data_IF_755821176413
#
_entry.id   IF_755821176413
#
_cell.length_a   1.000
_cell.length_b   1.000
_cell.length_c   1.000
_cell.angle_alpha   90.00
_cell.angle_beta   90.00
_cell.angle_gamma   90.00
#
_symmetry.space_group_name_H-M   'P 1'
#
loop_
_entity.id
_entity.type
_entity.pdbx_description
1 polymer ?
#
# COMPACT_ATOMS: atom_id res chain seq x y z
N UNK A 1 22.20 -2.87 -54.40
CA UNK A 1 22.76 -2.87 -52.98
C UNK A 1 22.72 -1.88 -51.97
N UNK A 2 21.31 -1.92 -51.18
CA UNK A 2 21.41 -1.26 -50.16
C UNK A 2 21.12 -1.79 -48.97
N UNK A 3 21.61 -2.24 -47.77
CA UNK A 3 21.90 -3.05 -47.11
C UNK A 3 21.16 -1.86 -45.51
N UNK A 4 19.98 -2.60 -45.61
CA UNK A 4 19.08 -2.04 -44.29
C UNK A 4 19.41 -2.69 -43.17
N UNK A 5 20.19 -1.84 -42.28
CA UNK A 5 20.53 -1.88 -40.86
C UNK A 5 19.42 -1.76 -39.82
N UNK A 6 19.12 -3.17 -39.05
CA UNK A 6 18.02 -3.74 -38.33
C UNK A 6 18.76 -2.64 -36.96
N UNK A 7 18.56 -1.62 -36.19
CA UNK A 7 18.77 -0.91 -34.96
C UNK A 7 18.06 -2.16 -33.92
N UNK A 8 19.21 -2.53 -33.43
CA UNK A 8 18.68 -3.59 -32.43
C UNK A 8 18.43 -2.39 -31.39
N UNK A 9 17.22 -3.09 -30.88
CA UNK A 9 16.18 -2.10 -30.00
C UNK A 9 17.33 -2.93 -28.85
N UNK A 10 18.31 -2.00 -27.68
CA UNK A 10 18.85 -2.70 -26.13
C UNK A 10 17.71 -3.13 -25.48
N UNK A 11 17.46 -4.31 -24.60
CA UNK A 11 17.22 -4.40 -23.69
C UNK A 11 17.42 -3.61 -22.76
N UNK A 12 16.69 -3.15 -21.93
CA UNK A 12 17.17 -2.35 -20.64
C UNK A 12 16.77 -3.30 -19.37
N UNK A 13 17.16 -4.46 -19.50
CA UNK A 13 17.64 -5.68 -18.43
C UNK A 13 18.88 -5.09 -17.35
N UNK A 14 18.41 -4.19 -16.16
CA UNK A 14 19.15 -3.52 -15.11
C UNK A 14 18.50 -2.74 -14.15
N UNK A 15 17.33 -2.71 -13.93
CA UNK A 15 16.48 -1.69 -12.89
C UNK A 15 15.60 -2.01 -11.75
N UNK A 16 15.12 -3.47 -12.43
CA UNK A 16 14.00 -3.77 -11.49
C UNK A 16 14.18 -4.23 -9.79
N UNK A 17 15.38 -4.51 -9.39
CA UNK A 17 16.02 -4.82 -8.13
C UNK A 17 15.48 -4.05 -7.36
N UNK A 18 15.54 -2.69 -7.21
CA UNK A 18 15.60 -1.57 -6.24
C UNK A 18 14.96 -2.10 -5.08
N UNK A 19 13.77 -2.72 -5.12
CA UNK A 19 13.00 -2.44 -3.99
C UNK A 19 13.15 -3.60 -2.94
N UNK A 20 14.34 -4.76 -3.50
CA UNK A 20 14.82 -5.66 -2.13
C UNK A 20 16.07 -4.96 -1.30
N UNK A 21 16.63 -4.07 -1.59
CA UNK A 21 17.71 -3.50 -1.07
C UNK A 21 17.48 -2.18 -0.31
N UNK A 22 16.45 -2.07 -0.12
CA UNK A 22 15.98 -0.75 0.89
C UNK A 22 16.30 -1.23 2.46
N UNK A 23 16.56 -0.72 2.95
CA UNK A 23 16.87 -0.76 4.24
C UNK A 23 15.52 -1.29 4.95
N UNK A 24 14.91 -1.95 5.81
CA UNK A 24 13.75 -2.32 6.50
C UNK A 24 14.17 -1.27 7.61
N UNK A 25 13.43 -0.16 7.99
CA UNK A 25 13.26 0.67 9.36
C UNK A 25 13.23 0.07 10.56
N UNK A 26 13.52 0.55 11.43
CA UNK A 26 13.01 -0.18 12.71
C UNK A 26 11.72 -0.18 13.15
N UNK A 27 11.25 -0.93 13.60
CA UNK A 27 9.74 -0.35 14.40
C UNK A 27 10.14 0.75 15.22
N UNK A 28 9.20 2.05 15.28
CA UNK A 28 9.13 2.90 16.74
C UNK A 28 8.41 2.57 17.67
N UNK A 29 8.65 3.50 18.89
CA UNK A 29 8.00 3.24 20.33
C UNK A 29 6.79 2.98 19.92
N UNK A 30 5.66 3.42 19.14
CA UNK A 30 4.50 3.18 19.21
C UNK A 30 4.02 2.87 18.08
N UNK A 31 2.43 2.42 18.05
CA UNK A 31 1.38 1.97 16.90
C UNK A 31 1.41 3.08 16.15
N UNK A 32 1.07 4.39 16.98
CA UNK A 32 1.15 5.60 15.86
C UNK A 32 2.32 5.96 14.86
N UNK A 33 3.05 6.16 15.81
CA UNK A 33 4.63 6.25 15.23
C UNK A 33 5.26 5.08 13.93
N UNK A 34 4.98 4.21 14.55
CA UNK A 34 4.83 3.28 13.13
C UNK A 34 3.78 2.75 12.24
N UNK A 35 2.51 3.54 11.78
CA UNK A 35 2.18 3.85 11.07
C UNK A 35 2.45 4.64 10.22
N UNK A 36 3.38 6.18 11.13
CA UNK A 36 3.65 7.43 10.43
C UNK A 36 4.75 6.88 9.08
N UNK A 37 5.74 5.37 10.10
CA UNK A 37 6.47 5.32 9.45
C UNK A 37 6.73 4.33 8.07
N UNK A 38 5.27 3.88 8.26
CA UNK A 38 5.26 2.93 7.43
C UNK A 38 4.49 3.37 6.07
N UNK A 39 4.07 4.85 6.28
CA UNK A 39 3.38 5.58 4.85
C UNK A 39 4.77 6.59 4.72
N UNK A 40 5.75 7.10 5.74
CA UNK A 40 6.78 7.50 5.01
C UNK A 40 8.00 6.40 4.42
N UNK A 41 7.71 4.83 4.65
CA UNK A 41 8.68 4.23 3.78
C UNK A 41 8.25 4.01 2.30
N UNK A 42 9.27 4.36 1.29
CA UNK A 42 8.93 4.47 0.12
C UNK A 42 8.89 2.68 -0.58
N UNK A 43 9.53 1.90 -0.39
CA UNK A 43 9.76 0.99 -1.81
C UNK A 43 8.62 -0.41 -0.74
N UNK A 44 8.37 -0.97 -1.48
CA UNK A 44 6.72 -1.69 -1.41
C UNK A 44 7.17 -3.07 -0.53
N UNK A 45 8.55 -3.80 -0.95
CA UNK A 45 9.11 -4.76 0.42
C UNK A 45 9.51 -4.15 1.56
N UNK A 46 9.74 -2.56 1.45
CA UNK A 46 10.27 -2.39 2.88
C UNK A 46 8.59 -1.84 3.78
N UNK A 47 8.01 -1.74 3.50
CA UNK A 47 6.56 -0.99 3.34
C UNK A 47 5.83 -2.47 4.17
N UNK A 48 6.09 -3.56 3.40
CA UNK A 48 5.60 -4.73 3.86
C UNK A 48 5.66 -5.70 5.13
N UNK A 49 7.37 -5.20 4.74
CA UNK A 49 8.53 -6.11 6.14
C UNK A 49 8.06 -5.03 7.54
N UNK A 50 8.34 -3.35 7.01
CA UNK A 50 7.99 -2.84 8.44
C UNK A 50 5.81 -3.48 9.05
N UNK A 51 5.69 -3.22 8.15
CA UNK A 51 4.32 -3.66 8.60
C UNK A 51 3.77 -5.04 9.40
N UNK A 52 4.74 -6.03 8.73
CA UNK A 52 4.63 -7.31 9.60
C UNK A 52 5.51 -6.94 10.81
N UNK A 53 6.45 -6.57 11.24
CA UNK A 53 7.00 -6.06 12.23
C UNK A 53 5.91 -5.39 13.25
N UNK A 54 5.89 -4.11 12.84
CA UNK A 54 4.94 -3.71 13.87
C UNK A 54 3.69 -4.15 13.91
N UNK A 55 2.99 -5.28 13.27
CA UNK A 55 1.91 -6.32 13.80
C UNK A 55 2.11 -7.38 15.00
N UNK A 56 3.56 -7.82 14.52
CA UNK A 56 4.12 -8.51 15.43
C UNK A 56 4.67 -8.69 16.76
N UNK A 57 4.78 -6.87 16.90
CA UNK A 57 4.91 -6.41 18.70
C UNK A 57 4.21 -5.92 18.53
N UNK A 58 2.82 -5.35 18.14
CA UNK A 58 1.78 -5.28 18.39
C UNK A 58 0.93 -6.62 19.40
N UNK A 59 0.51 -7.05 18.28
CA UNK A 59 0.33 -8.60 18.45
C UNK A 59 1.00 -9.36 20.06
N UNK A 60 2.78 -9.16 20.34
CA UNK A 60 3.11 -9.22 21.35
C UNK A 60 2.95 -8.15 22.45
N UNK A 61 1.73 -7.22 22.07
CA UNK A 61 1.77 -6.49 23.28
C UNK A 61 3.00 -5.34 23.93
N UNK A 62 3.98 -5.39 22.69
CA UNK A 62 5.14 -4.67 23.25
C UNK A 62 5.19 -3.17 22.26
N UNK A 63 4.63 -2.97 21.34
CA UNK A 63 3.85 -1.39 20.84
C UNK A 63 2.82 -0.69 21.69
N UNK A 64 3.61 -0.34 22.28
CA UNK A 64 2.26 0.72 22.86
C UNK A 64 1.15 1.85 22.18
N UNK A 65 0.43 1.88 22.28
CA UNK A 65 -0.63 2.69 21.04
C UNK A 65 -0.12 4.46 20.66
N UNK A 66 0.20 5.01 21.52
CA UNK A 66 0.37 6.28 21.93
C UNK A 66 2.04 6.25 22.31
N UNK A 67 3.17 7.14 21.42
CA UNK A 67 3.87 7.76 22.24
C UNK A 67 3.95 8.02 23.87
N UNK A 68 5.46 7.92 24.07
CA UNK A 68 6.00 7.97 25.61
C UNK A 68 5.11 9.31 25.84
N UNK A 69 4.79 9.54 27.32
CA UNK A 69 4.13 10.90 27.44
C UNK A 69 5.45 12.23 27.54
N UNK A 70 4.93 13.01 26.41
CA UNK A 70 5.93 14.39 26.59
C UNK A 70 6.36 14.33 24.89
N UNK A 71 6.40 13.19 24.44
CA UNK A 71 6.80 13.13 23.03
C UNK A 71 5.40 13.58 22.31
N UNK A 72 6.29 14.46 21.12
CA UNK A 72 5.10 15.02 20.11
C UNK A 72 4.51 13.51 18.91
N UNK A 73 3.16 13.67 18.71
CA UNK A 73 2.46 12.96 18.12
C UNK A 73 2.96 13.22 16.44
N UNK A 74 3.40 11.85 15.58
CA UNK A 74 3.95 12.87 14.38
C UNK A 74 2.30 12.58 13.93
N UNK A 75 2.46 13.56 12.74
CA UNK A 75 1.59 13.62 11.96
C UNK A 75 1.66 12.32 10.44
N UNK A 76 0.92 11.89 10.32
CA UNK A 76 0.76 10.98 8.78
C UNK A 76 0.94 12.38 7.56
N UNK A 77 1.81 12.14 6.62
CA UNK A 77 2.64 12.51 5.77
C UNK A 77 1.24 13.20 4.38
N UNK A 78 1.03 14.19 3.67
CA UNK A 78 -0.15 13.93 2.71
C UNK A 78 -0.29 13.22 1.79
N UNK A 79 1.30 12.64 1.23
CA UNK A 79 1.09 11.45 0.41
C UNK A 79 1.77 10.60 1.20
N UNK A 80 1.15 9.10 0.78
CA UNK A 80 2.73 7.67 1.09
C UNK A 80 3.84 7.52 0.19
N UNK A 81 5.01 7.81 1.14
CA UNK A 81 6.08 7.65 0.51
C UNK A 81 5.74 6.57 -1.16
N UNK A 82 6.34 6.57 -1.92
CA UNK A 82 6.54 5.60 -2.95
C UNK A 82 8.00 5.73 -3.48
N UNK A 83 8.55 4.71 -4.65
CA UNK A 83 9.93 4.33 -5.35
C UNK A 83 9.49 5.62 -6.13
N UNK A 84 10.75 6.51 -6.59
CA UNK A 84 10.82 7.47 -7.66
C UNK A 84 10.26 6.64 -9.02
N UNK A 85 10.92 5.74 -9.34
CA UNK A 85 10.51 4.95 -10.64
C UNK A 85 8.90 4.22 -10.55
N UNK A 86 8.28 4.38 -9.69
CA UNK A 86 6.81 4.40 -9.76
C UNK A 86 5.80 5.41 -10.23
N UNK A 87 5.71 5.69 -11.47
CA UNK A 87 4.50 6.61 -11.81
C UNK A 87 3.29 6.51 -11.44
N UNK A 88 2.95 7.59 -11.06
CA UNK A 88 1.46 8.16 -10.79
C UNK A 88 0.63 8.86 -11.96
N UNK A 89 -0.54 8.28 -12.38
CA UNK A 89 -0.97 9.10 -13.28
C UNK A 89 -2.29 9.34 -13.12
N UNK A 90 -3.30 10.85 -13.37
CA UNK A 90 -4.79 10.49 -13.36
C UNK A 90 -5.61 9.48 -14.00
N UNK A 91 -6.54 9.21 -13.16
CA UNK A 91 -7.85 8.01 -13.64
C UNK A 91 -7.77 8.37 -15.30
N UNK A 92 -8.27 7.08 -15.69
CA UNK A 92 -8.43 6.86 -17.20
C UNK A 92 -7.19 7.31 -18.17
N UNK A 93 -5.85 7.64 -17.84
CA UNK A 93 -4.37 7.70 -18.36
C UNK A 93 -3.67 6.11 -18.03
N UNK A 94 -4.31 5.32 -17.60
CA UNK A 94 -3.42 3.99 -17.63
C UNK A 94 -4.56 2.94 -18.02
N UNK A 95 -3.77 2.41 -18.99
CA UNK A 95 -4.07 0.93 -19.79
C UNK A 95 -3.94 -0.12 -19.18
N UNK A 96 -4.92 -0.81 -18.28
CA UNK A 96 -5.09 -2.36 -17.94
C UNK A 96 -5.64 -3.87 -19.10
N UNK A 97 -5.03 -3.21 -20.41
CA UNK A 97 -5.37 -3.97 -21.32
C UNK A 97 -4.66 -4.91 -21.61
N UNK A 98 -3.56 -4.96 -21.00
CA UNK A 98 -2.73 -6.74 -20.94
C UNK A 98 -2.65 -7.54 -19.82
N UNK A 99 -2.47 -8.44 -19.67
CA UNK A 99 -2.78 -9.27 -18.67
C UNK A 99 -1.60 -8.82 -17.52
N UNK A 100 -0.33 -8.34 -18.04
CA UNK A 100 0.63 -8.15 -17.13
C UNK A 100 0.15 -6.42 -16.61
N UNK A 101 -0.41 -5.51 -17.13
CA UNK A 101 -0.95 -4.03 -16.57
C UNK A 101 -2.02 -4.98 -15.74
N UNK A 102 -2.60 -5.99 -15.90
CA UNK A 102 -3.93 -6.44 -14.90
C UNK A 102 -3.15 -6.40 -13.12
N UNK A 103 -2.32 -7.71 -13.15
CA UNK A 103 -1.83 -8.16 -12.27
C UNK A 103 -0.50 -6.75 -11.36
N UNK A 104 -0.27 -6.00 -12.33
CA UNK A 104 0.51 -4.99 -11.89
C UNK A 104 -0.45 -3.59 -11.00
N UNK A 105 -1.56 -3.73 -11.61
CA UNK A 105 -2.46 -3.00 -11.10
C UNK A 105 -3.40 -3.48 -9.28
N UNK A 106 -2.82 -5.13 -9.64
CA UNK A 106 -3.37 -5.29 -8.39
C UNK A 106 -2.06 -5.16 -7.33
N UNK A 107 -0.86 -5.20 -7.61
CA UNK A 107 0.32 -5.49 -6.80
C UNK A 107 -0.13 -3.68 -6.44
N UNK A 108 -0.53 -2.54 -7.54
CA UNK A 108 -0.96 -1.60 -6.75
C UNK A 108 -1.41 -1.11 -5.76
N UNK A 109 -2.90 -1.92 -6.04
CA UNK A 109 -3.79 -2.29 -5.13
C UNK A 109 -3.23 -2.07 -3.81
N UNK A 110 -2.86 -3.41 -3.33
CA UNK A 110 -2.38 -3.87 -2.33
C UNK A 110 -1.49 -3.17 -2.00
N UNK A 111 -0.38 -2.04 -2.36
CA UNK A 111 0.34 -1.31 -1.42
C UNK A 111 -0.30 0.05 -1.30
N UNK A 112 -1.35 0.28 -2.28
CA UNK A 112 -2.14 1.69 -1.75
C UNK A 112 -3.12 0.67 -0.34
N UNK A 113 -3.80 -0.35 -0.24
CA UNK A 113 -4.25 -0.98 0.70
C UNK A 113 -3.77 -0.60 2.24
N UNK A 114 -1.79 -1.36 2.31
CA UNK A 114 -0.98 -1.40 3.12
C UNK A 114 -1.44 0.55 3.56
N UNK A 115 -1.02 1.26 2.72
CA UNK A 115 -0.80 2.74 3.47
C UNK A 115 -1.75 3.62 3.47
N UNK A 116 -3.75 2.81 3.51
CA UNK A 116 -4.34 2.97 3.87
C UNK A 116 -4.61 2.34 5.03
N UNK A 117 -4.59 1.51 5.36
CA UNK A 117 -4.95 0.91 6.76
C UNK A 117 -3.69 1.56 7.77
N UNK A 118 -2.76 1.60 7.62
CA UNK A 118 -1.64 2.53 8.32
C UNK A 118 -2.52 4.39 8.77
N UNK A 119 -2.54 5.06 7.68
CA UNK A 119 -3.03 6.32 7.31
C UNK A 119 -4.39 5.99 8.27
N UNK A 120 -5.49 5.12 8.35
CA UNK A 120 -6.53 5.73 9.35
C UNK A 120 -6.24 5.33 10.78
N UNK A 121 -5.08 4.52 11.32
CA UNK A 121 -4.85 4.47 12.42
C UNK A 121 -3.98 6.00 12.82
N UNK A 122 -3.32 6.12 11.84
CA UNK A 122 -2.39 7.41 12.07
C UNK A 122 -3.67 9.04 12.24
N UNK A 123 -4.59 8.93 11.34
CA UNK A 123 -5.50 10.15 11.07
C UNK A 123 -6.62 9.88 12.53
N UNK A 124 -7.15 9.32 12.38
CA UNK A 124 -8.40 9.11 13.14
C UNK A 124 -7.79 8.41 14.49
N UNK A 125 -6.78 7.54 14.70
CA UNK A 125 -6.16 7.02 16.03
C UNK A 125 -6.32 7.96 17.37
N UNK A 126 -6.06 9.51 16.43
CA UNK A 126 -5.22 9.61 17.95
C UNK A 126 -6.31 11.37 17.85
N UNK A 127 -6.10 11.55 19.04
CA UNK A 127 -7.20 12.88 19.45
C UNK A 127 -5.69 13.52 19.57
N UNK A 128 -5.63 14.70 19.28
CA UNK A 128 -4.16 15.53 19.80
C UNK A 128 -4.63 16.88 20.60
N UNK A 129 -3.79 17.07 21.61
CA UNK A 129 -4.34 18.07 22.53
C UNK A 129 -4.43 19.08 21.68
N UNK A 130 -5.56 20.16 22.43
CA UNK A 130 -5.82 21.40 21.93
C UNK A 130 -5.16 22.62 22.01
N UNK A 131 -3.70 22.23 22.30
CA UNK A 131 -2.80 22.95 22.74
C UNK A 131 -1.03 22.84 23.30
N UNK A 132 -0.43 23.48 23.06
CA UNK A 132 1.09 23.44 23.63
C UNK A 132 1.41 22.64 25.57
N UNK A 133 1.67 21.41 25.31
CA UNK A 133 1.62 20.43 26.68
C UNK A 133 0.10 19.64 26.68
N UNK A 134 -0.66 19.59 26.25
CA UNK A 134 -1.66 18.36 26.76
C UNK A 134 -1.44 16.98 26.03
N UNK A 135 -1.40 15.72 26.49
CA UNK A 135 -0.90 14.51 26.15
C UNK A 135 -2.19 14.33 25.07
N UNK A 136 -1.52 14.07 23.86
CA UNK A 136 -2.46 12.98 22.96
C UNK A 136 -3.13 12.14 23.84
N UNK A 137 -4.25 11.49 23.37
CA UNK A 137 -5.15 10.35 23.40
C UNK A 137 -5.91 9.23 22.41
N UNK A 138 -5.83 8.55 22.87
CA UNK A 138 -6.82 7.87 22.07
C UNK A 138 -8.12 8.18 21.38
N UNK A 139 -8.55 8.41 20.62
CA UNK A 139 -9.91 8.95 19.98
C UNK A 139 -10.50 7.95 19.94
N UNK A 140 -10.41 6.40 19.41
CA UNK A 140 -10.66 5.43 19.03
C UNK A 140 -10.75 4.23 20.24
N UNK A 141 -11.91 3.12 20.28
CA UNK A 141 -11.33 2.13 20.53
C UNK A 141 -10.27 1.38 20.41
N UNK A 142 -9.83 0.39 21.32
CA UNK A 142 -9.04 -1.01 21.21
C UNK A 142 -9.57 -1.47 20.02
N UNK A 143 -10.65 -2.00 19.69
CA UNK A 143 -10.75 -3.02 18.59
C UNK A 143 -10.67 -2.57 17.35
N UNK A 144 -10.63 -0.85 16.83
CA UNK A 144 -10.45 -0.14 15.87
C UNK A 144 -8.78 -0.58 15.28
N UNK A 145 -8.04 -0.46 16.45
CA UNK A 145 -6.79 -0.56 16.03
C UNK A 145 -6.15 -2.26 15.67
N UNK A 146 -7.25 -3.03 16.59
CA UNK A 146 -6.77 -4.36 16.04
C UNK A 146 -7.38 -4.90 15.26
N UNK A 147 -8.44 -4.14 14.60
CA UNK A 147 -8.97 -4.45 12.86
C UNK A 147 -8.24 -4.00 12.15
N UNK A 148 -7.95 -2.77 12.27
CA UNK A 148 -6.44 -1.96 11.48
C UNK A 148 -5.12 -2.53 11.18
N UNK A 149 -4.78 -3.00 12.58
CA UNK A 149 -3.94 -3.79 12.16
C UNK A 149 -3.50 -4.95 11.91
N UNK A 150 -4.89 -5.65 11.93
CA UNK A 150 -5.20 -6.93 11.00
C UNK A 150 -5.13 -6.44 9.72
N UNK A 151 -5.86 -5.95 9.33
CA UNK A 151 -6.19 -5.48 8.00
C UNK A 151 -5.16 -5.43 6.91
N UNK A 152 -3.94 -3.83 7.57
CA UNK A 152 -2.80 -3.84 7.19
C UNK A 152 -1.68 -5.16 6.75
N UNK A 153 -1.97 -5.84 7.83
CA UNK A 153 -1.12 -7.37 7.68
C UNK A 153 -1.45 -8.41 6.24
N UNK A 154 -3.32 -8.56 6.55
CA UNK A 154 -3.58 -9.28 5.17
C UNK A 154 -3.01 -8.53 3.63
N UNK A 155 -3.27 -7.28 3.80
CA UNK A 155 -2.73 -6.55 2.80
C UNK A 155 -1.43 -6.56 2.43
N UNK A 156 -0.19 -6.67 3.36
CA UNK A 156 0.97 -7.07 3.06
C UNK A 156 1.39 -8.23 2.88
N UNK A 157 0.55 -9.16 3.06
CA UNK A 157 0.74 -10.71 1.99
C UNK A 157 0.02 -10.76 1.15
N UNK A 158 -1.13 -9.74 0.49
CA UNK A 158 -1.43 -9.79 -0.87
C UNK A 158 -0.67 -9.00 -1.33
N UNK A 159 0.13 -8.05 -1.17
CA UNK A 159 1.21 -7.34 -1.88
C UNK A 159 2.30 -8.52 -1.74
N UNK A 160 2.96 -8.80 -1.25
CA UNK A 160 3.94 -9.76 -1.56
C UNK A 160 3.52 -10.91 -2.60
N UNK A 161 1.91 -11.57 -2.39
CA UNK A 161 1.41 -12.69 -3.32
C UNK A 161 1.51 -12.31 -4.75
N UNK A 162 0.76 -10.81 -5.01
CA UNK A 162 1.00 -10.21 -6.49
C UNK A 162 1.75 -9.90 -7.20
N UNK A 163 2.50 -9.41 -5.90
CA UNK A 163 4.46 -9.19 -6.69
C UNK A 163 4.98 -10.11 -6.93
N UNK A 164 5.24 -11.29 -6.32
CA UNK A 164 5.83 -12.75 -6.82
C UNK A 164 5.07 -13.30 -8.10
N UNK A 165 3.60 -12.95 -8.17
CA UNK A 165 3.17 -13.89 -9.46
C UNK A 165 3.12 -12.32 -10.50
N UNK A 166 3.58 -11.11 -10.39
CA UNK A 166 3.89 -9.97 -11.64
C UNK A 166 5.11 -10.86 -11.51
N UNK A 167 6.52 -11.09 -10.76
CA UNK A 167 7.75 -11.29 -11.37
C UNK A 167 7.63 -12.48 -12.21
N UNK A 168 6.99 -13.64 -11.85
CA UNK A 168 6.64 -14.79 -12.40
C UNK A 168 5.87 -14.92 -14.25
N UNK A 169 5.71 -13.60 -14.33
CA UNK A 169 5.30 -13.06 -15.71
C UNK A 169 6.44 -12.05 -16.35
N UNK A 170 7.36 -12.05 -15.79
CA UNK A 170 8.30 -10.73 -16.25
C UNK A 170 7.99 -9.81 -16.45
N UNK A 171 7.13 -9.25 -14.87
CA UNK A 171 7.26 -7.97 -14.72
C UNK A 171 7.64 -7.23 -13.54
N UNK A 172 7.80 -6.22 -12.84
CA UNK A 172 8.56 -5.67 -11.59
C UNK A 172 7.49 -4.59 -10.96
N UNK A 173 7.23 -4.31 -9.85
CA UNK A 173 6.36 -3.53 -9.26
C UNK A 173 7.19 -2.02 -10.24
N UNK A 174 5.92 -0.96 -10.16
CA UNK A 174 6.48 0.35 -11.48
C UNK A 174 6.73 0.12 -12.18
N UNK A 175 7.01 -1.12 -13.28
CA UNK A 175 7.15 -1.02 -14.65
C UNK A 175 6.37 -0.74 -15.70
N UNK A 176 5.04 -0.34 -15.19
CA UNK A 176 3.66 0.08 -15.36
C UNK A 176 3.31 1.85 -14.93
N UNK A 177 3.50 2.89 -15.48
CA UNK A 177 2.15 3.80 -14.47
C UNK A 177 1.18 3.07 -14.00
N UNK A 178 0.91 3.42 -12.68
CA UNK A 178 -0.16 3.26 -11.74
C UNK A 178 -1.27 4.44 -11.83
N UNK A 179 -2.62 4.60 -10.95
CA UNK A 179 -3.40 5.46 -11.32
C UNK A 179 -3.04 5.86 -9.54
N UNK A 180 -3.56 6.95 -8.84
CA UNK A 180 -3.42 7.50 -7.95
C UNK A 180 -4.87 7.55 -7.50
N UNK A 181 -6.43 7.00 -8.04
CA UNK A 181 -7.38 7.01 -7.70
C UNK A 181 -7.69 7.18 -5.98
N UNK A 182 -6.99 6.04 -5.55
CA UNK A 182 -7.63 5.15 -4.43
C UNK A 182 -7.16 6.40 -2.93
N UNK A 183 -5.40 7.17 -3.14
CA UNK A 183 -5.04 7.63 -2.36
C UNK A 183 -6.00 9.06 -2.69
N UNK A 184 -6.11 9.80 -3.75
CA UNK A 184 -6.90 10.46 -3.88
C UNK A 184 -8.26 10.63 -3.40
N UNK A 185 -9.01 10.11 -3.31
CA UNK A 185 -10.65 9.68 -2.51
C UNK A 185 -10.01 9.51 -0.90
N UNK A 186 -9.06 9.34 -0.81
CA UNK A 186 -8.64 9.05 1.16
C UNK A 186 -8.38 10.53 1.20
N UNK A 187 -7.86 11.57 0.11
CA UNK A 187 -7.30 13.27 0.72
C UNK A 187 -8.50 13.64 0.72
N UNK A 188 -9.65 13.32 0.07
CA UNK A 188 -10.75 13.88 -0.52
C UNK A 188 -11.39 14.10 1.01
N UNK A 189 -11.38 12.56 1.67
CA UNK A 189 -11.98 11.96 2.91
C UNK A 189 -11.40 11.75 4.58
N UNK A 190 -9.81 13.03 4.08
CA UNK A 190 -9.04 12.70 5.24
C UNK A 190 -9.44 13.60 6.47
N UNK A 191 -10.18 14.50 6.91
CA UNK A 191 -11.54 15.11 7.60
C UNK A 191 -12.65 14.04 8.34
N UNK A 192 -12.84 13.18 7.86
CA UNK A 192 -14.03 12.44 8.22
C UNK A 192 -14.07 10.78 8.09
N UNK A 193 -13.55 10.67 9.92
CA UNK A 193 -13.47 8.85 9.25
C UNK A 193 -14.87 8.04 9.19
N UNK A 194 -16.15 8.51 8.60
CA UNK A 194 -17.43 8.25 8.40
C UNK A 194 -17.04 8.13 6.86
N UNK A 195 -16.91 9.27 6.37
CA UNK A 195 -16.67 9.44 4.70
C UNK A 195 -15.29 8.55 4.53
N UNK A 196 -14.15 8.86 5.12
CA UNK A 196 -13.58 7.60 4.65
C UNK A 196 -14.09 5.82 4.41
N UNK A 197 -14.84 5.44 5.28
CA UNK A 197 -15.08 4.12 5.42
C UNK A 197 -15.83 4.28 4.30
N UNK A 198 -17.12 5.06 4.41
CA UNK A 198 -17.98 4.93 3.15
C UNK A 198 -17.24 5.06 1.94
N UNK A 199 -16.67 5.69 1.64
CA UNK A 199 -16.14 6.13 -0.06
C UNK A 199 -15.02 4.64 -0.18
N UNK A 200 -14.14 4.29 0.64
CA UNK A 200 -12.84 3.71 0.07
C UNK A 200 -12.98 2.48 1.08
N UNK A 201 -13.85 1.90 2.02
CA UNK A 201 -13.95 0.66 2.41
C UNK A 201 -15.85 -0.17 1.62
N UNK A 202 -16.48 1.01 1.65
CA UNK A 202 -17.71 -0.09 1.73
C UNK A 202 -18.09 0.70 -0.44
N UNK A 203 -17.54 1.84 -0.74
CA UNK A 203 -17.87 1.60 -2.50
C UNK A 203 -16.54 1.30 -3.23
N UNK A 204 -15.40 1.54 -2.55
CA UNK A 204 -14.03 0.59 -3.72
C UNK A 204 -13.87 -0.48 -3.44
N UNK A 205 -14.41 -1.03 -2.35
CA UNK A 205 -13.76 -2.18 -1.98
C UNK A 205 -15.07 -3.07 -2.70
N UNK A 206 -16.52 -2.48 -3.41
CA UNK A 206 -17.54 -3.32 -3.57
C UNK A 206 -17.36 -3.09 -4.99
N UNK A 207 -16.62 -1.76 -5.71
CA UNK A 207 -16.47 -1.93 -7.10
C UNK A 207 -15.33 -2.97 -7.31
N UNK A 208 -14.18 -3.29 -6.41
CA UNK A 208 -13.07 -4.60 -6.46
C UNK A 208 -13.41 -5.59 -6.45
N UNK A 209 -14.80 -6.16 -5.61
CA UNK A 209 -15.61 -6.95 -6.04
C UNK A 209 -16.39 -7.61 -7.19
N UNK A 210 -16.80 -6.44 -7.26
CA UNK A 210 -17.79 -6.56 -8.90
C UNK A 210 -16.50 -7.01 -10.31
N UNK A 211 -15.42 -6.87 -9.97
CA UNK A 211 -15.05 -6.49 -10.82
C UNK A 211 -13.87 -7.75 -10.96
N UNK A 212 -13.73 -8.34 -9.55
CA UNK A 212 -13.13 -9.78 -9.40
C UNK A 212 -13.21 -11.32 -10.43
N UNK A 213 -14.74 -11.42 -10.11
CA UNK A 213 -14.98 -12.82 -11.35
C UNK A 213 -14.59 -12.56 -13.00
N UNK A 214 -14.80 -10.92 -13.33
CA UNK A 214 -13.98 -10.95 -14.91
C UNK A 214 -12.81 -10.82 -14.77
N UNK A 215 -11.80 -10.76 -13.50
CA UNK A 215 -10.53 -10.53 -13.03
C UNK A 215 -10.25 -11.88 -13.38
N UNK A 216 -10.98 -12.89 -12.72
CA UNK A 216 -10.60 -14.25 -12.28
C UNK A 216 -10.45 -15.21 -13.51
N UNK A 217 -11.87 -15.08 -14.58
CA UNK A 217 -12.10 -15.25 -15.78
C UNK A 217 -10.72 -15.18 -16.63
N UNK A 218 -10.11 -13.72 -16.48
CA UNK A 218 -9.01 -13.27 -17.37
C UNK A 218 -7.61 -14.36 -17.08
N UNK A 219 -7.70 -14.72 -15.56
CA UNK A 219 -6.47 -15.30 -14.91
C UNK A 219 -6.52 -16.79 -15.35
N UNK A 220 -7.53 -17.36 -15.01
CA UNK A 220 -7.87 -18.66 -16.00
C UNK A 220 -7.76 -18.64 -17.47
N UNK A 221 -8.42 -18.35 -18.03
CA UNK A 221 -8.07 -18.35 -19.57
C UNK A 221 -6.78 -17.72 -20.17
N UNK A 222 -5.87 -17.38 -19.11
CA UNK A 222 -4.55 -17.12 -19.40
C UNK A 222 -3.77 -18.06 -18.74
N UNK A 223 -3.91 -19.62 -18.42
CA UNK A 223 -3.51 -20.33 -17.89
C UNK A 223 -3.07 -20.32 -16.58
N UNK A 224 -3.27 -19.30 -15.64
CA UNK A 224 -2.80 -19.17 -14.18
C UNK A 224 -4.23 -20.00 -12.91
N UNK A 225 -3.64 -20.82 -12.96
CA UNK A 225 -4.63 -21.58 -12.00
C UNK A 225 -4.08 -21.60 -10.67
N UNK A 226 -3.10 -20.74 -9.99
CA UNK A 226 -2.92 -20.71 -9.03
C UNK A 226 -3.61 -19.33 -8.17
N UNK A 227 -3.36 -18.37 -9.31
CA UNK A 227 -4.27 -16.88 -8.61
C UNK A 227 -5.26 -17.04 -8.99
N UNK A 228 -6.02 -18.11 -9.53
CA UNK A 228 -7.85 -18.21 -9.53
C UNK A 228 -8.13 -18.68 -7.91
N UNK A 229 -7.24 -19.46 -7.39
CA UNK A 229 -7.69 -20.36 -6.61
C UNK A 229 -7.44 -19.21 -4.86
N UNK A 230 -6.82 -18.48 -5.02
CA UNK A 230 -6.70 -17.27 -4.29
C UNK A 230 -8.12 -16.31 -4.04
#
# INVERSE_FOLDING_TARGET
MAATAAKSRAEPAMAFNADEEATVPAVPGSLIEAAVAVLNTAGGFAKAALTERAVEAWRAGSLPLLPDAGKEVPMPPAEPARPSYVELLPPGKVSNKSRLAGIHALVHAESCAIDLSWDIIARFGVRRGAGAGEPAAAAMPPAFFEDWVRVAAEEADHFRSWHARLEEWGGAYGCIPAHSSLWSSAMETADSLAARLAIIHCVHEARGLDVYPLARRKLDGAGDKLSVGE
#
